data_IF_028871175334
#
_entry.id   IF_028871175334
#
_cell.length_a   1.000
_cell.length_b   1.000
_cell.length_c   1.000
_cell.angle_alpha   90.00
_cell.angle_beta   90.00
_cell.angle_gamma   90.00
#
_symmetry.space_group_name_H-M   'P 1'
#
loop_
_entity.id
_entity.type
_entity.pdbx_description
1 polymer ?
#
# COMPACT_ATOMS: atom_id res chain seq x y z
N UNK A 1 -11.07 21.40 17.21
CA UNK A 1 -10.74 20.07 17.52
C UNK A 1 -9.48 19.25 17.61
N UNK A 2 -9.53 18.46 18.67
CA UNK A 2 -8.76 17.85 19.64
C UNK A 2 -8.24 16.36 18.00
N UNK A 3 -6.96 16.23 18.37
CA UNK A 3 -6.66 14.29 17.82
C UNK A 3 -7.32 13.41 18.26
N UNK A 4 -8.25 13.15 19.41
CA UNK A 4 -8.98 12.14 19.79
C UNK A 4 -10.52 12.03 18.78
N UNK A 5 -10.80 13.32 18.92
CA UNK A 5 -11.81 13.65 17.65
C UNK A 5 -11.84 13.08 16.35
N UNK A 6 -10.94 13.64 16.21
CA UNK A 6 -10.42 13.17 14.71
C UNK A 6 -10.01 11.64 14.46
N UNK A 7 -9.59 10.92 15.30
CA UNK A 7 -9.13 9.44 15.87
C UNK A 7 -10.56 8.50 15.76
N UNK A 8 -11.61 9.44 16.45
CA UNK A 8 -13.13 8.51 16.76
C UNK A 8 -13.88 8.97 15.42
N UNK A 9 -13.65 10.05 14.67
CA UNK A 9 -14.48 9.95 13.13
C UNK A 9 -13.49 9.57 12.23
N UNK A 10 -12.44 9.03 12.27
CA UNK A 10 -11.51 8.19 11.41
C UNK A 10 -12.41 6.50 11.96
N UNK A 11 -12.27 6.34 12.90
CA UNK A 11 -12.85 5.20 13.42
C UNK A 11 -14.09 4.86 12.88
N UNK A 12 -15.24 6.39 12.91
CA UNK A 12 -16.61 5.79 12.42
C UNK A 12 -16.87 5.69 11.01
N UNK A 13 -15.79 6.94 10.37
CA UNK A 13 -15.97 6.83 8.63
C UNK A 13 -15.04 6.36 8.31
N UNK A 14 -14.11 6.06 8.40
CA UNK A 14 -12.98 5.82 7.37
C UNK A 14 -13.31 4.41 6.93
N UNK A 15 -14.32 3.17 7.54
CA UNK A 15 -14.34 1.59 6.92
C UNK A 15 -15.11 2.50 5.35
N UNK A 16 -16.15 3.06 5.46
CA UNK A 16 -17.10 3.71 4.49
C UNK A 16 -16.60 4.37 3.47
N UNK A 17 -15.27 5.21 3.65
CA UNK A 17 -15.05 6.16 2.95
C UNK A 17 -13.80 4.90 2.04
N UNK A 18 -13.48 4.12 2.88
CA UNK A 18 -12.42 3.23 2.30
C UNK A 18 -13.31 2.51 1.45
N UNK A 19 -14.25 1.60 1.63
CA UNK A 19 -14.74 0.71 0.58
C UNK A 19 -15.40 1.77 -0.28
N UNK A 20 -15.86 2.83 -0.47
CA UNK A 20 -16.06 3.68 -1.42
C UNK A 20 -15.33 4.34 -2.85
N UNK A 21 -13.92 4.43 -1.82
CA UNK A 21 -12.71 4.68 -2.79
C UNK A 21 -12.03 3.31 -3.14
N UNK A 22 -12.45 1.84 -2.49
CA UNK A 22 -12.03 0.83 -3.64
C UNK A 22 -12.79 0.53 -4.61
N UNK A 23 -13.92 0.80 -4.41
CA UNK A 23 -15.15 0.81 -5.51
C UNK A 23 -14.92 1.63 -7.23
N UNK A 24 -14.82 2.27 -6.28
CA UNK A 24 -14.08 3.68 -7.50
C UNK A 24 -12.27 3.46 -8.16
N UNK A 25 -12.14 2.80 -7.56
CA UNK A 25 -10.67 2.32 -8.39
C UNK A 25 -10.66 2.17 -9.61
N UNK A 26 -9.83 2.81 -10.39
CA UNK A 26 -9.59 3.23 -12.19
C UNK A 26 -8.47 1.50 -12.40
N UNK A 27 -8.65 1.18 -12.97
CA UNK A 27 -8.16 0.05 -13.58
C UNK A 27 -6.24 0.30 -13.34
N UNK A 28 -5.45 -0.44 -12.68
CA UNK A 28 -4.29 -0.48 -12.77
C UNK A 28 -3.69 0.17 -13.68
N UNK A 29 -2.64 1.64 -13.53
CA UNK A 29 -1.77 1.80 -14.45
C UNK A 29 -0.88 0.69 -15.30
N UNK A 30 0.00 0.35 -16.44
CA UNK A 30 0.84 -0.98 -16.70
C UNK A 30 2.58 -0.32 -16.24
N UNK A 31 2.45 0.78 -15.84
CA UNK A 31 3.51 0.63 -14.68
C UNK A 31 3.38 0.76 -13.20
N UNK A 32 4.45 -0.23 -12.72
CA UNK A 32 3.90 -0.08 -11.33
C UNK A 32 5.52 0.49 -10.49
N UNK A 33 5.44 1.50 -9.67
CA UNK A 33 6.71 1.76 -8.73
C UNK A 33 6.32 1.27 -7.35
N UNK A 34 7.58 0.25 -6.88
CA UNK A 34 7.45 -0.44 -5.38
C UNK A 34 8.46 0.58 -4.88
N UNK A 35 8.66 0.42 -3.74
CA UNK A 35 8.63 1.99 -3.03
C UNK A 35 9.12 0.67 -1.07
N UNK A 36 10.38 0.45 -0.98
CA UNK A 36 10.64 0.24 0.62
C UNK A 36 10.79 1.60 1.27
N UNK A 37 10.05 1.53 2.55
CA UNK A 37 10.13 2.46 3.26
C UNK A 37 10.19 2.34 4.98
N UNK A 38 11.23 3.13 5.60
CA UNK A 38 11.09 2.65 7.35
C UNK A 38 10.17 3.57 8.27
N UNK A 39 9.30 3.22 8.87
CA UNK A 39 8.15 3.48 9.63
C UNK A 39 8.34 3.11 11.22
N UNK A 40 8.17 4.15 12.19
CA UNK A 40 8.24 4.09 13.26
C UNK A 40 6.76 4.12 13.76
N UNK A 41 6.51 2.74 14.21
CA UNK A 41 4.79 2.51 15.35
C UNK A 41 5.25 2.18 16.36
N UNK A 42 4.81 2.63 17.14
CA UNK A 42 4.63 2.50 18.41
C UNK A 42 6.10 2.35 19.03
N UNK A 43 7.19 2.60 18.83
CA UNK A 43 8.47 3.08 19.25
C UNK A 43 9.22 2.12 18.37
N UNK A 44 9.11 1.30 17.50
CA UNK A 44 9.56 0.27 17.06
C UNK A 44 9.45 0.56 15.26
N UNK A 45 10.93 0.37 14.80
CA UNK A 45 10.99 -0.17 13.73
C UNK A 45 10.18 -1.27 12.92
N UNK A 46 9.90 -0.47 11.27
CA UNK A 46 9.35 -1.57 10.53
C UNK A 46 9.13 -1.09 9.20
N UNK A 47 9.17 -2.26 8.27
CA UNK A 47 9.54 -2.10 6.59
C UNK A 47 8.28 -1.66 6.38
N UNK A 48 7.95 -1.34 5.92
CA UNK A 48 6.75 -1.22 4.74
C UNK A 48 7.14 -1.15 3.26
N UNK A 49 6.45 -2.23 2.27
CA UNK A 49 6.26 -1.96 0.75
C UNK A 49 5.09 -1.64 0.56
N UNK A 50 5.20 -0.42 -0.49
CA UNK A 50 4.12 0.29 -1.01
C UNK A 50 3.99 -0.36 -2.64
N UNK A 51 3.23 -0.66 -3.42
CA UNK A 51 3.27 -0.50 -4.84
C UNK A 51 2.18 0.78 -5.14
N UNK A 52 2.74 1.25 -6.19
CA UNK A 52 1.55 2.52 -6.67
C UNK A 52 1.77 2.25 -8.48
N UNK A 53 0.35 2.97 -9.12
CA UNK A 53 0.66 2.71 -10.72
C UNK A 53 0.93 4.20 -11.02
N UNK A 54 1.70 4.24 -12.39
CA UNK A 54 2.09 5.16 -12.78
C UNK A 54 1.12 6.68 -12.65
N UNK A 55 0.00 6.51 -12.13
CA UNK A 55 -1.20 7.45 -11.79
C UNK A 55 -1.35 7.26 -10.92
N UNK A 56 -0.44 7.86 -9.72
CA UNK A 56 -0.45 7.63 -8.32
C UNK A 56 -1.76 6.19 -7.42
N UNK A 57 -1.88 5.80 -7.84
CA UNK A 57 -3.05 4.78 -7.20
C UNK A 57 -2.23 3.67 -6.32
N UNK A 58 -2.40 3.65 -5.18
CA UNK A 58 -2.19 2.45 -4.45
C UNK A 58 -2.63 1.66 -4.80
N UNK A 59 -1.64 0.42 -5.40
CA UNK A 59 -2.51 -1.01 -5.67
C UNK A 59 -2.19 -1.88 -4.18
N UNK A 60 -1.48 -1.79 -3.77
CA UNK A 60 -1.19 -2.85 -2.27
C UNK A 60 0.23 -2.04 -1.40
N UNK A 61 -0.50 -2.50 0.12
CA UNK A 61 0.69 -1.98 1.17
C UNK A 61 0.69 -3.23 1.80
N UNK A 62 2.52 -3.30 2.40
CA UNK A 62 2.66 -4.46 2.81
C UNK A 62 3.43 -3.92 4.20
N UNK A 63 2.97 -4.48 5.58
CA UNK A 63 3.82 -3.79 6.82
C UNK A 63 4.23 -5.18 7.27
N UNK A 64 5.59 -5.20 7.38
CA UNK A 64 6.52 -6.32 8.07
C UNK A 64 7.94 -5.61 9.39
N UNK A 65 7.65 -6.60 10.32
CA UNK A 65 8.67 -6.08 11.23
C UNK A 65 10.12 -6.21 10.45
N UNK A 66 10.42 -6.84 9.61
CA UNK A 66 11.57 -7.58 9.17
C UNK A 66 11.52 -7.10 7.82
N UNK A 67 13.30 -6.94 7.47
CA UNK A 67 13.26 -7.08 5.52
C UNK A 67 13.58 -8.61 5.81
N UNK A 68 12.77 -8.79 4.74
CA UNK A 68 11.93 -10.18 4.40
C UNK A 68 12.15 -10.33 2.84
N UNK A 69 12.71 -11.11 1.88
CA UNK A 69 12.31 -11.51 0.78
C UNK A 69 11.54 -12.21 0.22
N UNK A 70 11.05 -13.46 1.28
CA UNK A 70 10.17 -14.02 1.31
C UNK A 70 8.76 -13.01 1.20
N UNK A 71 8.42 -12.15 1.83
CA UNK A 71 7.33 -11.46 2.00
C UNK A 71 7.27 -10.58 0.89
N UNK A 72 8.32 -9.71 0.23
CA UNK A 72 8.62 -8.70 -0.70
C UNK A 72 7.72 -10.16 -1.91
N UNK A 73 8.06 -11.12 -2.11
CA UNK A 73 7.77 -12.08 -3.44
C UNK A 73 6.22 -12.65 -2.93
N UNK A 74 5.85 -12.79 -1.54
CA UNK A 74 4.46 -12.56 -1.33
C UNK A 74 3.36 -11.59 -1.88
N UNK A 75 4.18 -10.32 -1.39
CA UNK A 75 3.75 -9.25 -1.49
C UNK A 75 3.25 -9.01 -3.51
N UNK A 76 4.05 -9.11 -4.25
CA UNK A 76 4.09 -9.42 -5.58
C UNK A 76 3.07 -10.67 -6.37
N UNK A 77 3.25 -11.79 -5.51
CA UNK A 77 1.51 -12.84 -5.91
C UNK A 77 0.40 -11.68 -5.41
N UNK A 78 0.86 -11.40 -4.32
CA UNK A 78 -0.66 -11.00 -3.48
C UNK A 78 -1.12 -9.79 -4.83
N UNK A 79 -0.35 -8.83 -5.23
CA UNK A 79 -0.74 -7.74 -5.62
C UNK A 79 -1.00 -8.30 -7.26
N UNK A 80 -0.68 -8.85 -7.87
CA UNK A 80 -1.13 -9.36 -9.52
C UNK A 80 -2.00 -9.96 -9.11
N UNK A 81 -2.43 -11.10 -8.16
CA UNK A 81 -3.93 -12.06 -7.69
C UNK A 81 -4.89 -10.70 -7.50
N UNK A 82 -4.86 -9.83 -6.91
CA UNK A 82 -5.64 -8.68 -6.64
C UNK A 82 -5.55 -7.47 -7.61
N UNK A 83 -4.78 -7.21 -8.73
CA UNK A 83 -5.22 -6.87 -9.66
C UNK A 83 -5.69 -6.99 -10.92
N UNK A 84 -5.24 -8.63 -10.74
CA UNK A 84 -5.58 -9.21 -12.56
C UNK A 84 -4.93 -8.54 -13.48
N UNK A 85 -3.88 -8.05 -13.19
CA UNK A 85 -2.83 -7.44 -14.14
C UNK A 85 -1.57 -7.57 -13.88
N UNK A 86 -0.89 -7.64 -14.81
CA UNK A 86 0.96 -8.13 -15.27
C UNK A 86 1.30 -6.59 -15.53
N UNK A 87 2.38 -5.57 -14.77
CA UNK A 87 2.43 -4.42 -15.34
C UNK A 87 3.33 -5.27 -16.52
N UNK A 88 3.56 -4.17 -17.14
CA UNK A 88 5.03 -4.26 -18.37
C UNK A 88 5.82 -3.47 -17.83
N UNK A 89 6.11 -2.90 -17.01
CA UNK A 89 7.25 -2.61 -16.24
C UNK A 89 7.41 -2.34 -14.71
N UNK A 90 8.17 -2.33 -14.05
CA UNK A 90 8.38 -2.56 -12.62
C UNK A 90 9.52 -1.13 -12.19
N UNK A 91 9.19 -0.22 -11.19
CA UNK A 91 10.03 0.49 -11.18
C UNK A 91 10.31 0.26 -9.50
N UNK A 92 11.60 0.28 -9.18
CA UNK A 92 11.94 0.32 -7.58
C UNK A 92 12.89 1.49 -7.53
N UNK A 93 12.91 1.66 -6.27
CA UNK A 93 14.19 2.63 -6.34
C UNK A 93 15.41 1.89 -5.88
N UNK A 94 16.05 2.30 -7.15
CA UNK A 94 17.76 1.93 -6.65
C UNK A 94 18.28 2.51 -5.51
N UNK A 95 18.42 1.68 -4.14
CA UNK A 95 19.29 1.89 -3.40
C UNK A 95 20.69 2.39 -3.60
#
# INVERSE_FOLDING_TARGET
>A
VSHETVHQWTRRFGPAYAAALRRRRPRPGDKWHLDEVFVKIQGRQRYLWRAVDADGNVLDILLRNRRDEPAARRFFRRLTQKTRSVPRVIVTDKL
#
